data_IF_314494052313
#
_entry.id   IF_314494052313
#
_cell.length_a   1.000
_cell.length_b   1.000
_cell.length_c   1.000
_cell.angle_alpha   90.00
_cell.angle_beta   90.00
_cell.angle_gamma   90.00
#
_symmetry.space_group_name_H-M   'P 1'
#
loop_
_entity.id
_entity.type
_entity.pdbx_description
1 polymer ?
#
# COMPACT_ATOMS: atom_id res chain seq x y z
N UNK A 1 -3.30 9.04 17.04
CA UNK A 1 -4.32 8.28 17.20
C UNK A 1 -3.94 6.97 17.99
N UNK A 2 -2.81 6.21 17.21
CA UNK A 2 -3.12 4.46 17.20
C UNK A 2 -1.15 4.70 17.94
N UNK A 3 -1.27 3.31 18.78
CA UNK A 3 0.27 2.81 19.61
C UNK A 3 1.06 2.39 18.30
N UNK A 4 2.34 3.15 18.49
CA UNK A 4 3.62 2.28 17.76
C UNK A 4 3.41 0.88 17.61
N UNK A 5 3.56 0.27 18.55
CA UNK A 5 3.24 -1.04 18.53
C UNK A 5 1.68 -1.68 17.69
N UNK A 6 1.28 -1.26 17.64
CA UNK A 6 -0.30 -1.81 16.86
C UNK A 6 -0.40 -1.03 15.41
N UNK A 7 0.53 0.28 15.16
CA UNK A 7 -0.01 0.54 14.29
C UNK A 7 0.12 0.08 12.53
N UNK A 8 0.35 -1.10 12.08
CA UNK A 8 0.03 -1.81 11.52
C UNK A 8 -1.30 -2.44 10.96
N UNK A 9 -1.79 -3.29 12.21
CA UNK A 9 -3.26 -3.18 12.56
C UNK A 9 -3.83 -2.14 11.69
N UNK A 10 -4.24 -0.90 13.04
CA UNK A 10 -4.77 -0.20 12.38
C UNK A 10 -5.14 0.96 10.97
N UNK A 11 -3.64 0.80 10.64
CA UNK A 11 -3.78 1.48 9.27
C UNK A 11 -4.47 -0.04 8.18
N UNK A 12 -3.64 -0.74 8.55
CA UNK A 12 -4.73 -2.14 7.64
C UNK A 12 -5.94 -1.56 7.56
N UNK A 13 -6.61 -1.68 9.17
CA UNK A 13 -7.82 -1.79 8.89
C UNK A 13 -8.35 -0.07 8.22
N UNK A 14 -7.50 0.86 8.28
CA UNK A 14 -7.55 1.94 7.40
C UNK A 14 -8.05 1.63 6.24
N UNK A 15 -7.12 1.09 5.75
CA UNK A 15 -6.58 0.70 4.28
C UNK A 15 -7.87 0.01 3.40
N UNK A 16 -8.38 -0.97 4.31
CA UNK A 16 -9.35 -1.83 3.50
C UNK A 16 -10.58 -0.87 3.35
N UNK A 17 -10.54 0.04 3.77
CA UNK A 17 -11.98 0.93 3.21
C UNK A 17 -11.49 1.42 1.40
N UNK A 18 -10.59 1.69 1.11
CA UNK A 18 -10.15 1.32 -0.21
C UNK A 18 -11.13 0.56 -1.06
N UNK A 19 -10.75 -0.79 -0.77
CA UNK A 19 -11.22 -1.96 -1.44
C UNK A 19 -12.09 -1.99 -1.46
N UNK A 20 -13.03 -2.50 0.17
CA UNK A 20 -14.68 -1.82 -0.05
C UNK A 20 -15.27 -1.25 -0.83
N UNK A 21 -14.70 0.30 -0.16
CA UNK A 21 -15.06 1.58 -1.76
C UNK A 21 -15.02 1.21 -3.38
N UNK A 22 -14.12 0.18 -3.42
CA UNK A 22 -13.68 -0.23 -5.24
C UNK A 22 -14.45 -1.53 -5.42
N UNK A 23 -14.54 -2.26 -4.39
CA UNK A 23 -15.96 -3.19 -4.84
C UNK A 23 -17.22 -3.11 -4.94
N UNK A 24 -17.61 -2.19 -3.68
CA UNK A 24 -18.97 -1.66 -3.98
C UNK A 24 -19.56 -0.56 -4.87
N UNK A 25 -18.29 0.42 -5.47
CA UNK A 25 -19.08 1.16 -6.17
C UNK A 25 -19.40 1.11 -7.73
N UNK A 26 -19.35 -0.26 -8.10
CA UNK A 26 -19.56 -0.73 -9.09
C UNK A 26 -20.72 -1.42 -8.84
N UNK A 27 -21.02 -2.30 -7.83
CA UNK A 27 -22.78 -2.55 -7.73
C UNK A 27 -22.97 -1.47 -7.04
N UNK A 28 -23.36 -0.67 -6.39
CA UNK A 28 -23.70 0.61 -6.21
C UNK A 28 -24.80 1.42 -7.52
N UNK A 29 -23.61 1.54 -8.48
CA UNK A 29 -23.16 2.27 -9.55
C UNK A 29 -24.54 1.48 -10.48
N UNK A 30 -24.59 -0.13 -10.77
CA UNK A 30 -25.35 -0.72 -11.02
C UNK A 30 -26.85 -1.12 -10.78
N UNK A 31 -26.81 -0.40 -9.27
CA UNK A 31 -28.28 -0.68 -8.91
C UNK A 31 -28.63 0.52 -9.10
N UNK A 32 -27.92 2.22 -9.20
CA UNK A 32 -28.73 3.07 -9.14
C UNK A 32 -29.12 3.21 -10.18
N UNK A 33 -28.27 2.78 -11.66
CA UNK A 33 -28.44 2.96 -12.93
C UNK A 33 -30.29 1.74 -13.23
N UNK A 34 -30.25 0.80 -12.76
CA UNK A 34 -31.26 -0.50 -13.09
C UNK A 34 -32.83 0.15 -11.81
N UNK A 35 -32.67 0.43 -11.09
CA UNK A 35 -33.63 0.41 -9.92
C UNK A 35 -34.20 2.12 -9.75
N UNK A 36 -33.34 2.99 -10.20
CA UNK A 36 -33.98 4.32 -9.99
C UNK A 36 -33.71 5.08 -11.08
N UNK A 37 -33.71 4.63 -12.32
CA UNK A 37 -33.49 5.34 -13.32
C UNK A 37 -33.48 4.71 -14.70
N UNK A 38 -34.13 2.93 -14.78
CA UNK A 38 -34.50 2.52 -15.55
C UNK A 38 -33.66 2.05 -17.01
N UNK A 39 -32.23 1.63 -15.88
CA UNK A 39 -31.33 1.39 -16.63
C UNK A 39 -30.37 2.65 -17.69
N UNK A 40 -30.76 3.95 -17.13
CA UNK A 40 -29.96 5.01 -17.64
C UNK A 40 -28.67 5.34 -17.28
N UNK A 41 -27.42 5.18 -18.07
CA UNK A 41 -25.99 5.78 -17.80
C UNK A 41 -26.01 6.79 -16.66
N UNK A 42 -27.13 7.39 -16.40
CA UNK A 42 -27.10 8.83 -15.30
C UNK A 42 -27.67 8.18 -14.01
N UNK A 43 -27.95 7.02 -13.94
CA UNK A 43 -28.08 6.31 -12.54
C UNK A 43 -26.61 6.14 -11.86
N UNK A 44 -25.93 5.58 -12.83
CA UNK A 44 -24.32 5.07 -12.64
C UNK A 44 -24.02 6.36 -12.07
N UNK A 45 -24.14 7.43 -11.86
CA UNK A 45 -23.05 8.31 -11.18
C UNK A 45 -23.92 8.98 -10.54
N UNK A 46 -25.05 9.41 -10.66
CA UNK A 46 -26.34 10.33 -9.67
C UNK A 46 -25.87 9.10 -8.33
N UNK A 47 -26.03 8.46 -8.65
CA UNK A 47 -26.54 7.80 -6.82
C UNK A 47 -25.42 6.94 -5.82
N UNK A 48 -24.10 6.85 -6.60
CA UNK A 48 -22.73 7.24 -5.84
C UNK A 48 -22.46 8.21 -5.62
N UNK A 49 -22.73 9.62 -6.17
CA UNK A 49 -22.15 11.11 -5.83
C UNK A 49 -23.41 11.63 -4.69
N UNK A 50 -24.68 11.26 -4.84
CA UNK A 50 -25.42 11.57 -3.54
C UNK A 50 -25.07 10.47 -2.17
N UNK A 51 -24.55 9.54 -2.20
CA UNK A 51 -24.35 8.23 -1.25
C UNK A 51 -23.16 9.10 -0.44
N UNK A 52 -22.35 9.60 -1.51
CA UNK A 52 -20.70 9.89 -1.30
C UNK A 52 -21.24 11.56 -0.39
N UNK A 53 -21.76 12.42 -0.76
CA UNK A 53 -22.42 13.82 0.13
C UNK A 53 -23.17 13.17 1.25
N UNK A 54 -23.80 12.13 1.07
CA UNK A 54 -24.26 11.88 2.87
C UNK A 54 -23.49 11.29 3.72
N UNK A 55 -22.04 10.63 3.23
CA UNK A 55 -20.90 9.77 3.52
C UNK A 55 -19.78 11.17 4.79
N UNK A 56 -19.80 11.96 3.11
CA UNK A 56 -19.19 13.24 3.57
C UNK A 56 -19.50 14.12 4.50
N UNK A 57 -21.03 14.49 4.01
CA UNK A 57 -22.28 15.28 5.66
C UNK A 57 -21.75 14.78 6.87
N UNK A 58 -22.03 13.08 6.77
CA UNK A 58 -21.77 12.58 8.06
C UNK A 58 -19.95 12.44 8.62
N UNK A 59 -19.23 12.24 8.15
CA UNK A 59 -17.82 12.64 8.63
C UNK A 59 -17.41 13.65 8.93
N UNK A 60 -18.17 14.81 8.00
CA UNK A 60 -17.45 16.35 9.03
C UNK A 60 -18.41 16.92 10.13
N UNK A 61 -19.43 15.48 11.02
CA UNK A 61 -19.78 16.37 11.98
C UNK A 61 -19.25 14.98 12.98
N UNK A 62 -18.80 14.20 12.90
CA UNK A 62 -17.93 12.73 13.04
C UNK A 62 -16.45 12.70 13.16
N UNK A 63 -15.60 13.25 14.15
CA UNK A 63 -14.60 13.00 13.96
C UNK A 63 -13.30 14.65 14.81
N UNK A 64 -12.65 14.00 15.58
CA UNK A 64 -11.96 15.16 15.87
C UNK A 64 -10.57 15.09 15.41
N UNK A 65 -9.85 15.97 14.95
CA UNK A 65 -8.05 15.90 14.32
C UNK A 65 -7.19 14.84 15.42
N UNK A 66 -7.41 15.27 16.90
CA UNK A 66 -6.45 14.47 18.43
C UNK A 66 -7.15 13.63 19.27
N UNK A 67 -6.86 13.18 19.77
CA UNK A 67 -7.32 12.56 21.15
C UNK A 67 -7.37 13.71 22.50
N UNK A 68 -6.66 14.52 22.20
CA UNK A 68 -6.24 15.64 22.73
C UNK A 68 -7.66 17.05 22.91
N UNK A 69 -8.40 16.82 21.75
CA UNK A 69 -9.36 17.74 21.14
C UNK A 69 -10.63 16.57 21.78
N UNK A 70 -10.43 15.69 22.40
CA UNK A 70 -11.64 15.34 22.99
C UNK A 70 -11.30 15.00 24.94
N UNK A 71 -10.35 15.71 24.60
CA UNK A 71 -9.82 15.65 26.64
C UNK A 71 -9.17 14.88 26.87
N UNK A 72 -8.87 13.04 25.86
CA UNK A 72 -8.01 11.85 26.34
C UNK A 72 -6.54 12.08 26.80
N UNK A 73 -5.86 13.63 26.61
CA UNK A 73 -4.59 13.45 26.38
C UNK A 73 -3.60 13.33 24.82
N UNK A 74 -2.39 13.10 25.58
CA UNK A 74 -1.52 12.43 24.18
C UNK A 74 -2.09 11.08 23.81
N UNK A 75 -2.17 10.76 22.78
CA UNK A 75 -1.84 9.50 21.69
C UNK A 75 -0.81 8.66 23.04
N UNK A 76 0.46 9.09 23.15
CA UNK A 76 1.38 8.42 24.41
C UNK A 76 1.30 8.68 25.56
N UNK A 77 0.49 8.93 26.51
CA UNK A 77 0.06 8.82 27.50
C UNK A 77 -1.37 7.60 27.31
N UNK A 78 -2.23 7.92 26.40
CA UNK A 78 -3.24 6.67 26.10
C UNK A 78 -2.94 5.23 26.27
N UNK A 79 -1.52 5.21 25.68
CA UNK A 79 -0.82 3.71 25.61
C UNK A 79 0.57 3.65 26.25
N UNK A 80 0.54 4.38 26.94
CA UNK A 80 2.04 4.28 28.11
C UNK A 80 2.87 4.50 26.87
N UNK A 81 2.94 4.95 26.03
CA UNK A 81 4.02 4.75 24.65
C UNK A 81 5.22 5.72 24.69
N UNK A 82 6.30 5.95 25.22
CA UNK A 82 7.24 7.06 24.70
C UNK A 82 7.40 7.73 23.62
N UNK A 83 7.01 9.08 23.55
CA UNK A 83 7.44 10.10 22.55
C UNK A 83 7.99 9.93 21.22
N UNK A 84 8.23 9.58 20.26
CA UNK A 84 9.12 9.55 19.23
C UNK A 84 10.07 10.27 19.36
N UNK A 85 11.62 10.02 18.70
CA UNK A 85 12.61 11.11 18.97
C UNK A 85 12.67 12.27 17.81
N UNK A 86 11.46 12.08 16.58
CA UNK A 86 11.48 12.64 15.53
C UNK A 86 10.21 13.53 16.49
N UNK A 87 9.08 13.53 16.87
CA UNK A 87 8.35 14.51 17.97
C UNK A 87 8.83 15.44 18.60
N UNK A 88 9.61 14.36 19.54
CA UNK A 88 10.99 15.19 20.61
C UNK A 88 11.49 16.30 19.97
N UNK A 89 12.81 15.83 19.49
CA UNK A 89 13.10 16.97 18.53
C UNK A 89 12.36 17.89 17.85
N UNK A 90 11.48 17.73 17.16
CA UNK A 90 10.03 18.88 16.80
C UNK A 90 9.91 19.60 17.88
N UNK A 91 9.36 19.60 19.09
CA UNK A 91 8.81 19.90 20.31
C UNK A 91 9.87 20.79 20.97
N UNK A 92 11.18 20.14 20.67
CA UNK A 92 12.53 21.21 21.91
C UNK A 92 12.82 21.74 21.14
N UNK A 93 12.71 21.95 19.71
CA UNK A 93 13.30 23.18 19.00
C UNK A 93 12.19 23.57 18.04
N UNK A 94 11.11 23.81 18.45
CA UNK A 94 10.15 24.31 18.09
C UNK A 94 10.18 24.43 16.60
N UNK A 95 10.00 23.57 15.74
CA UNK A 95 10.23 23.43 14.58
C UNK A 95 9.30 24.06 13.59
N UNK A 96 9.42 25.02 12.64
CA UNK A 96 8.05 25.27 11.97
C UNK A 96 8.10 24.43 10.83
N UNK A 97 7.01 24.30 10.09
CA UNK A 97 6.33 23.31 9.06
C UNK A 97 6.91 23.20 7.78
N UNK A 98 7.85 24.21 7.71
CA UNK A 98 8.68 24.15 6.45
C UNK A 98 10.05 23.50 6.84
N UNK A 99 10.48 23.73 8.10
CA UNK A 99 11.26 23.09 8.53
C UNK A 99 11.45 21.97 8.69
N UNK A 100 10.39 21.22 9.27
CA UNK A 100 9.83 20.29 9.24
C UNK A 100 9.73 19.42 7.97
N UNK A 101 9.45 20.15 7.11
CA UNK A 101 9.34 19.62 5.40
C UNK A 101 10.79 19.25 5.26
N UNK A 102 11.19 20.50 5.12
CA UNK A 102 12.85 19.86 4.60
C UNK A 102 13.64 19.08 5.49
N UNK A 103 13.40 18.93 6.78
CA UNK A 103 14.52 18.28 7.51
C UNK A 103 14.09 16.54 7.14
N UNK A 104 12.76 16.54 7.53
CA UNK A 104 12.18 15.30 7.80
C UNK A 104 11.36 14.58 6.50
N UNK A 105 11.30 15.39 5.52
CA UNK A 105 10.71 14.82 4.22
C UNK A 105 11.57 15.01 3.11
N UNK A 106 11.98 16.54 2.62
CA UNK A 106 12.56 16.36 1.25
C UNK A 106 14.63 16.21 1.56
N UNK A 107 14.38 16.32 2.79
CA UNK A 107 16.42 15.55 2.53
C UNK A 107 16.17 14.33 3.34
N UNK A 108 15.37 13.53 3.79
CA UNK A 108 15.66 12.78 4.34
C UNK A 108 14.89 11.59 3.33
N UNK A 109 16.45 11.01 3.25
CA UNK A 109 17.32 9.67 2.74
C UNK A 109 16.31 8.35 2.48
N UNK A 110 15.64 7.77 3.49
CA UNK A 110 14.94 7.17 4.05
C UNK A 110 13.20 7.32 3.31
N UNK A 111 12.82 8.33 3.83
CA UNK A 111 11.12 8.97 3.00
C UNK A 111 11.83 8.99 1.57
N UNK A 112 12.57 9.05 1.01
CA UNK A 112 12.72 8.84 -0.55
C UNK A 112 13.03 7.61 -1.20
N UNK A 113 13.90 6.55 -0.51
CA UNK A 113 13.72 5.44 -0.65
C UNK A 113 12.63 4.40 -0.21
N UNK A 114 11.98 4.69 0.25
CA UNK A 114 10.23 4.40 0.67
C UNK A 114 9.64 4.99 -0.73
N UNK A 115 9.86 6.17 -1.12
CA UNK A 115 9.12 6.81 -2.14
C UNK A 115 9.41 5.96 -3.75
N UNK A 116 11.21 5.70 -3.61
CA UNK A 116 11.32 5.03 -4.60
C UNK A 116 10.70 3.40 -4.86
N UNK A 117 10.70 2.80 -3.75
CA UNK A 117 10.33 1.51 -3.59
C UNK A 117 8.66 1.03 -4.00
N UNK A 118 8.25 2.55 -3.62
CA UNK A 118 6.37 2.51 -3.57
C UNK A 118 6.19 2.54 -4.98
N UNK A 119 7.10 2.88 -6.56
CA UNK A 119 7.19 3.47 -7.63
C UNK A 119 7.21 1.80 -7.89
N UNK A 120 7.90 1.28 -7.35
CA UNK A 120 8.37 -0.68 -8.17
C UNK A 120 7.25 -1.01 -7.76
N UNK A 121 6.74 -1.02 -6.48
CA UNK A 121 5.98 -1.38 -6.03
C UNK A 121 4.16 -1.19 -6.79
N UNK A 122 3.98 0.09 -7.36
CA UNK A 122 2.79 0.26 -8.08
C UNK A 122 3.11 -0.38 -9.32
N UNK A 123 4.18 -0.42 -10.20
CA UNK A 123 4.20 -1.09 -11.42
C UNK A 123 3.96 -2.32 -11.12
N UNK A 124 4.51 -3.27 -9.95
CA UNK A 124 4.00 -4.60 -9.94
C UNK A 124 2.52 -4.81 -9.97
N UNK A 125 1.69 -3.48 -8.61
CA UNK A 125 0.26 -4.41 -8.38
C UNK A 125 -0.39 -3.56 -9.68
N UNK A 126 -0.23 -2.56 -9.81
CA UNK A 126 -1.25 -2.01 -11.06
C UNK A 126 -0.94 -2.48 -12.43
N UNK A 127 0.78 -3.31 -12.50
CA UNK A 127 0.77 -3.86 -13.71
C UNK A 127 0.30 -5.70 -13.70
N UNK A 128 -0.20 -6.02 -12.46
CA UNK A 128 -0.76 -7.42 -12.58
C UNK A 128 -2.26 -6.82 -12.51
N UNK A 129 -2.67 -6.45 -11.66
CA UNK A 129 -3.82 -5.92 -11.46
C UNK A 129 -4.71 -5.30 -13.25
N UNK A 130 -3.84 -4.60 -13.74
CA UNK A 130 -4.49 -4.22 -14.94
C UNK A 130 -4.27 -5.41 -16.10
N UNK A 131 -3.54 -6.18 -16.20
CA UNK A 131 -3.27 -6.67 -17.39
C UNK A 131 -3.28 -8.50 -16.93
N UNK A 132 -3.32 -8.58 -15.54
CA UNK A 132 -3.90 -10.43 -15.50
C UNK A 132 -4.87 -10.75 -16.40
N UNK A 133 -6.41 -10.28 -16.84
CA UNK A 133 -7.39 -10.18 -17.19
C UNK A 133 -6.94 -10.15 -18.90
N UNK A 134 -6.21 -9.65 -19.52
CA UNK A 134 -5.76 -9.66 -20.99
C UNK A 134 -4.76 -10.78 -21.04
N UNK A 135 -3.69 -10.91 -20.05
CA UNK A 135 -2.93 -11.95 -20.26
C UNK A 135 -3.97 -13.47 -20.09
N UNK A 136 -4.70 -13.61 -19.09
CA UNK A 136 -5.59 -14.87 -19.01
C UNK A 136 -6.46 -15.14 -20.28
N UNK A 137 -7.10 -14.33 -21.22
CA UNK A 137 -7.67 -14.27 -22.69
C UNK A 137 -6.60 -14.49 -23.39
N UNK A 138 -5.66 -13.52 -23.57
CA UNK A 138 -5.03 -13.57 -24.82
C UNK A 138 -3.90 -14.95 -24.89
N UNK A 139 -3.19 -15.30 -23.71
CA UNK A 139 -1.84 -16.11 -23.73
C UNK A 139 -2.42 -17.09 -23.28
N UNK A 140 -3.20 -17.24 -22.42
CA UNK A 140 -3.73 -18.41 -21.38
C UNK A 140 -4.62 -19.24 -22.12
N UNK A 141 -5.50 -18.78 -22.92
CA UNK A 141 -6.61 -19.10 -23.84
C UNK A 141 -8.06 -19.14 -22.89
N UNK A 142 -8.12 -18.66 -21.86
CA UNK A 142 -8.98 -18.85 -21.23
C UNK A 142 -10.46 -17.84 -21.18
N UNK A 143 -11.83 -18.29 -21.18
CA UNK A 143 -12.60 -17.37 -21.71
C UNK A 143 -13.10 -16.26 -21.31
N UNK A 144 -13.51 -15.51 -21.45
CA UNK A 144 -13.71 -14.05 -20.76
C UNK A 144 -14.37 -13.96 -19.20
N UNK A 145 -15.42 -15.04 -18.70
CA UNK A 145 -15.88 -14.99 -18.20
C UNK A 145 -15.06 -15.30 -16.52
N UNK A 146 -13.97 -16.42 -17.09
CA UNK A 146 -12.66 -17.09 -16.09
C UNK A 146 -12.05 -15.98 -16.18
N UNK A 147 -11.28 -15.04 -17.09
CA UNK A 147 -10.47 -14.42 -16.83
C UNK A 147 -10.61 -13.28 -15.77
N UNK A 148 -12.33 -12.79 -15.71
CA UNK A 148 -12.97 -11.36 -14.64
C UNK A 148 -12.63 -12.23 -13.72
N UNK A 149 -12.73 -13.17 -13.68
CA UNK A 149 -12.98 -14.05 -12.04
C UNK A 149 -11.57 -14.19 -11.60
N UNK A 150 -10.47 -14.23 -12.41
CA UNK A 150 -9.23 -14.14 -12.11
C UNK A 150 -8.76 -12.64 -11.33
N UNK A 151 -8.98 -11.73 -11.90
CA UNK A 151 -9.16 -10.44 -11.42
C UNK A 151 -10.43 -10.36 -10.07
N UNK A 152 -11.29 -10.74 -10.23
CA UNK A 152 -11.54 -10.95 -8.32
C UNK A 152 -11.43 -11.78 -7.40
N UNK A 153 -10.78 -12.63 -8.01
CA UNK A 153 -9.86 -13.26 -7.04
C UNK A 153 -8.63 -12.58 -6.64
N UNK A 154 -8.15 -12.03 -7.46
CA UNK A 154 -7.25 -10.93 -7.05
C UNK A 154 -7.80 -9.96 -5.89
N UNK A 155 -8.84 -8.83 -6.15
CA UNK A 155 -8.82 -8.22 -5.40
C UNK A 155 -9.65 -9.13 -4.19
N UNK A 156 -9.64 -10.14 -4.07
CA UNK A 156 -9.92 -10.69 -2.70
C UNK A 156 -9.44 -11.09 -1.42
N UNK A 157 -8.07 -11.77 -2.90
CA UNK A 157 -6.46 -11.72 -2.25
C UNK A 157 -6.20 -10.24 -1.35
N UNK A 158 -6.35 -9.58 -2.12
CA UNK A 158 -5.64 -7.95 -1.96
C UNK A 158 -6.27 -7.57 -0.36
N UNK A 159 -7.85 -7.70 -0.30
CA UNK A 159 -8.78 -7.60 0.70
C UNK A 159 -8.34 -7.86 1.96
N UNK A 160 -8.17 -9.57 1.87
CA UNK A 160 -7.67 -10.24 3.17
C UNK A 160 -6.11 -9.49 3.51
N UNK A 161 -4.82 -9.61 2.31
CA UNK A 161 -3.73 -9.38 2.73
C UNK A 161 -4.16 -7.90 3.36
N UNK A 162 -4.49 -7.15 3.43
CA UNK A 162 -4.79 -5.58 3.35
C UNK A 162 -4.89 -6.03 5.30
N UNK A 163 -5.94 -6.77 5.64
CA UNK A 163 -6.15 -6.93 7.02
C UNK A 163 -4.87 -7.87 7.76
N UNK A 164 -4.19 -8.61 7.26
CA UNK A 164 -3.66 -9.80 7.41
C UNK A 164 -1.76 -9.66 7.54
N UNK A 165 -1.47 -8.72 6.61
CA UNK A 165 -0.23 -8.09 6.87
C UNK A 165 0.10 -6.99 7.70
N UNK A 166 -1.57 -6.36 8.02
CA UNK A 166 -0.97 -5.41 9.43
C UNK A 166 -0.68 -6.02 10.53
N UNK A 167 -1.31 -6.84 10.60
CA UNK A 167 -1.02 -8.08 12.07
C UNK A 167 -0.17 -8.70 11.69
N UNK A 168 0.66 -9.21 10.64
CA UNK A 168 1.53 -10.12 10.88
C UNK A 168 3.08 -9.25 11.21
N UNK A 169 2.97 -7.82 10.40
CA UNK A 169 4.21 -7.00 10.86
C UNK A 169 4.04 -6.77 12.01
N UNK A 170 3.14 -6.44 13.00
CA UNK A 170 2.50 -6.20 14.43
C UNK A 170 3.26 -7.34 15.65
N UNK A 171 3.26 -8.88 14.83
CA UNK A 171 3.32 -9.73 15.88
C UNK A 171 4.98 -10.09 15.73
N UNK A 172 5.92 -9.32 14.47
CA UNK A 172 7.38 -9.68 14.31
C UNK A 172 7.75 -8.41 14.93
N UNK A 173 6.93 -7.73 15.74
CA UNK A 173 7.79 -6.59 16.89
C UNK A 173 7.70 -5.44 15.70
N UNK A 174 7.21 -4.89 14.64
CA UNK A 174 7.47 -4.21 13.66
C UNK A 174 8.22 -4.04 12.95
N UNK A 175 9.10 -5.25 12.59
CA UNK A 175 10.00 -5.13 11.39
C UNK A 175 9.20 -5.52 10.24
N UNK A 176 8.30 -4.37 9.49
CA UNK A 176 7.56 -3.52 8.46
C UNK A 176 8.86 -4.52 7.54
N UNK A 177 10.06 -3.74 7.35
CA UNK A 177 10.62 -4.01 6.01
C UNK A 177 11.27 -5.32 5.82
N UNK A 178 11.45 -5.86 6.53
CA UNK A 178 11.70 -7.72 6.45
C UNK A 178 10.27 -8.67 5.80
N UNK A 179 9.21 -8.05 6.62
CA UNK A 179 7.93 -8.66 6.57
C UNK A 179 7.69 -7.97 4.84
N UNK A 180 7.89 -7.21 4.30
CA UNK A 180 7.60 -6.57 2.94
C UNK A 180 8.23 -7.18 2.36
N UNK A 181 9.65 -8.15 2.30
CA UNK A 181 10.97 -8.52 1.51
C UNK A 181 10.29 -9.72 1.63
N UNK A 182 9.68 -10.09 2.83
CA UNK A 182 9.14 -12.03 2.43
C UNK A 182 7.78 -11.89 1.46
N UNK A 183 7.08 -11.34 1.49
CA UNK A 183 5.99 -10.78 0.54
C UNK A 183 5.91 -10.86 -0.85
N UNK A 184 7.52 -9.86 -1.24
CA UNK A 184 7.62 -9.52 -2.50
C UNK A 184 8.60 -10.54 -2.96
N UNK A 185 9.38 -11.60 -2.29
CA UNK A 185 9.95 -12.71 -2.73
C UNK A 185 9.09 -13.74 -2.98
N UNK A 186 7.64 -13.57 -2.30
CA UNK A 186 6.88 -14.35 -2.57
C UNK A 186 6.04 -13.62 -3.99
N UNK A 187 6.07 -12.92 -4.06
CA UNK A 187 5.15 -12.07 -5.27
C UNK A 187 6.11 -12.81 -6.84
N UNK A 188 7.52 -12.74 -6.29
CA UNK A 188 8.08 -12.98 -7.69
C UNK A 188 7.92 -14.70 -7.99
N UNK A 189 7.99 -15.46 -6.55
CA UNK A 189 7.64 -16.46 -7.12
C UNK A 189 6.51 -17.18 -7.57
N UNK A 190 5.48 -16.14 -7.46
CA UNK A 190 4.14 -16.31 -7.49
C UNK A 190 3.83 -16.23 -9.41
N UNK A 191 4.24 -14.65 -9.66
CA UNK A 191 4.66 -14.44 -10.51
C UNK A 191 5.41 -15.57 -11.52
N UNK A 192 6.44 -16.56 -11.09
CA UNK A 192 6.99 -17.65 -12.25
C UNK A 192 6.08 -18.90 -12.54
N UNK A 193 4.96 -19.01 -11.40
CA UNK A 193 4.32 -20.23 -10.99
C UNK A 193 2.81 -19.56 -12.15
N UNK A 194 2.60 -18.24 -12.14
CA UNK A 194 1.59 -17.48 -12.77
C UNK A 194 1.42 -17.82 -14.51
N UNK A 195 2.62 -17.52 -14.96
CA UNK A 195 3.32 -18.01 -16.15
C UNK A 195 2.49 -18.97 -16.69
N UNK A 196 2.19 -20.26 -16.13
CA UNK A 196 2.28 -21.91 -16.49
C UNK A 196 1.03 -22.55 -15.95
N UNK A 197 0.07 -21.18 -15.61
CA UNK A 197 -1.08 -21.52 -15.18
C UNK A 197 -2.24 -22.12 -16.22
N UNK A 198 -1.80 -23.76 -16.32
CA UNK A 198 -2.70 -24.13 -17.53
C UNK A 198 -4.00 -24.50 -16.76
N UNK A 199 -4.60 -24.33 -15.52
CA UNK A 199 -5.81 -24.55 -15.34
C UNK A 199 -6.65 -23.56 -14.48
N UNK A 200 -8.18 -23.41 -14.64
CA UNK A 200 -9.21 -22.57 -13.86
C UNK A 200 -8.27 -22.24 -12.53
N UNK A 201 -7.72 -23.64 -11.93
CA UNK A 201 -8.12 -23.37 -10.24
C UNK A 201 -6.69 -22.79 -10.23
N UNK A 202 -5.80 -22.99 -11.08
CA UNK A 202 -3.97 -22.38 -10.52
C UNK A 202 -4.11 -21.22 -11.45
N UNK A 203 -5.05 -20.75 -12.36
CA UNK A 203 -4.93 -19.35 -12.77
C UNK A 203 -5.59 -18.38 -11.62
N UNK A 204 -6.79 -19.25 -10.75
CA UNK A 204 -7.45 -18.08 -9.71
C UNK A 204 -6.50 -18.59 -8.73
N UNK A 205 -6.00 -19.42 -8.05
CA UNK A 205 -5.21 -19.60 -7.04
C UNK A 205 -3.80 -18.64 -6.64
N UNK A 206 -3.51 -18.60 -8.27
CA UNK A 206 -2.10 -17.53 -8.20
C UNK A 206 -2.74 -16.04 -8.47
N UNK A 207 -3.37 -16.07 -8.93
CA UNK A 207 -3.85 -14.21 -8.63
C UNK A 207 -4.65 -14.25 -7.29
N UNK A 208 -5.30 -14.66 -6.77
CA UNK A 208 -5.62 -14.80 -5.35
C UNK A 208 -4.47 -14.57 -4.17
N UNK A 209 -3.07 -15.00 -4.75
CA UNK A 209 -1.84 -15.32 -3.89
C UNK A 209 -0.93 -14.09 -4.09
N UNK A 210 -1.38 -13.06 -5.64
CA UNK A 210 -0.45 -12.74 -6.16
C UNK A 210 -1.32 -11.06 -5.49
N UNK A 211 -2.64 -11.49 -5.11
CA UNK A 211 -2.93 -9.90 -4.79
C UNK A 211 -2.76 -9.94 -3.20
N UNK A 212 -3.07 -11.01 -2.51
CA UNK A 212 -2.56 -11.00 -1.01
C UNK A 212 -1.11 -10.70 -0.68
N UNK A 213 -0.24 -10.97 -1.78
CA UNK A 213 1.05 -10.60 -1.22
C UNK A 213 1.74 -9.36 -1.74
N UNK A 214 0.96 -8.62 -2.82
CA UNK A 214 1.46 -7.29 -3.40
C UNK A 214 0.87 -6.19 -2.18
N UNK A 215 -0.29 -6.59 -1.62
CA UNK A 215 -1.12 -5.47 -0.58
C UNK A 215 -0.02 -5.44 0.24
N UNK A 216 0.58 -6.76 0.84
CA UNK A 216 1.75 -6.22 2.34
C UNK A 216 2.60 -5.32 1.98
N UNK A 217 3.20 -5.45 1.11
CA UNK A 217 4.38 -4.45 1.03
C UNK A 217 3.58 -2.77 0.59
N UNK A 218 2.49 -3.04 0.21
CA UNK A 218 1.62 -1.53 0.09
C UNK A 218 1.62 -0.94 1.05
N UNK A 219 1.01 -1.90 2.67
CA UNK A 219 0.47 -1.31 3.46
C UNK A 219 1.83 -1.22 4.21
N UNK A 220 2.72 -1.63 4.24
CA UNK A 220 4.44 -1.80 5.02
C UNK A 220 5.04 -0.68 4.47
N UNK A 221 5.56 -0.30 3.56
CA UNK A 221 5.99 0.77 3.22
C UNK A 221 5.83 2.17 3.89
N UNK A 222 4.63 2.41 3.61
CA UNK A 222 3.32 3.32 4.45
C UNK A 222 3.33 3.56 5.87
N UNK A 223 3.47 1.70 6.49
CA UNK A 223 3.48 2.21 7.83
C UNK A 223 5.11 2.59 8.10
N UNK A 224 5.83 1.80 7.35
CA UNK A 224 7.32 2.16 7.63
C UNK A 224 7.58 3.46 7.62
N UNK A 225 7.18 4.20 6.75
CA UNK A 225 7.59 5.92 6.35
C UNK A 225 6.85 6.85 7.50
N UNK A 226 5.41 5.76 8.30
CA UNK A 226 5.52 6.81 9.02
C UNK A 226 6.00 6.70 10.55
N UNK A 227 6.92 5.66 10.21
CA UNK A 227 8.47 5.64 11.22
C UNK A 227 9.17 6.55 11.22
N UNK A 228 9.56 7.31 10.50
CA UNK A 228 10.73 7.93 10.07
C UNK A 228 10.37 9.59 9.89
N UNK A 229 8.94 9.89 10.12
CA UNK A 229 8.29 11.25 10.25
C UNK A 229 8.03 11.83 11.38
N UNK A 230 7.99 13.01 11.74
CA UNK A 230 7.17 13.33 12.98
C UNK A 230 5.67 13.73 12.51
N UNK A 231 4.85 13.51 13.77
CA UNK A 231 3.15 13.60 13.68
C UNK A 231 3.03 14.41 12.45
N UNK A 232 3.99 15.92 12.65
CA UNK A 232 2.81 16.88 11.88
C UNK A 232 3.42 17.12 10.14
N UNK A 233 4.59 16.03 9.93
CA UNK A 233 5.13 15.73 9.20
C UNK A 233 4.54 14.22 8.18
N UNK A 234 3.81 13.61 8.46
CA UNK A 234 3.21 12.23 8.13
C UNK A 234 2.54 12.67 6.53
N UNK A 235 0.96 13.15 6.82
CA UNK A 235 0.62 13.77 5.58
C UNK A 235 1.77 14.17 4.51
N UNK A 236 2.51 15.23 4.77
CA UNK A 236 3.41 15.27 3.78
C UNK A 236 4.05 14.24 2.87
N UNK A 237 4.44 13.43 3.75
CA UNK A 237 5.50 12.02 3.64
C UNK A 237 4.38 10.99 2.98
N UNK A 238 3.39 10.86 3.17
CA UNK A 238 2.16 10.43 2.75
C UNK A 238 2.15 10.41 0.95
N UNK A 239 1.48 12.12 1.21
CA UNK A 239 1.21 12.65 -0.20
C UNK A 239 2.51 12.47 -1.27
N UNK A 240 3.81 12.65 -0.86
CA UNK A 240 4.90 12.60 -1.97
C UNK A 240 5.04 11.31 -2.26
N UNK A 241 5.30 10.10 -1.09
CA UNK A 241 5.10 8.58 -1.72
C UNK A 241 3.75 8.56 -2.49
N UNK A 242 2.98 9.15 -2.10
CA UNK A 242 1.62 8.38 -2.98
C UNK A 242 1.69 9.02 -4.40
N UNK A 243 2.16 10.31 -4.57
CA UNK A 243 2.36 10.99 -5.92
C UNK A 243 3.11 10.55 -6.64
N UNK A 244 4.35 9.95 -6.26
CA UNK A 244 5.47 9.02 -7.17
C UNK A 244 4.98 7.82 -7.45
N UNK A 245 4.01 7.29 -6.62
CA UNK A 245 3.79 6.04 -6.80
C UNK A 245 2.54 5.54 -7.73
N UNK A 246 1.78 7.04 -8.15
CA UNK A 246 0.33 6.82 -8.77
C UNK A 246 1.16 7.19 -10.08
N UNK A 247 1.87 8.68 -9.98
CA UNK A 247 2.15 9.38 -11.25
C UNK A 247 3.26 9.26 -12.20
N UNK A 248 4.10 7.94 -11.38
CA UNK A 248 5.52 7.15 -12.26
C UNK A 248 4.96 5.85 -12.53
N UNK A 249 4.54 4.86 -11.21
CA UNK A 249 4.50 3.34 -11.01
C UNK A 249 2.93 2.89 -11.59
N UNK A 250 1.73 3.75 -11.31
CA UNK A 250 1.18 3.53 -12.18
C UNK A 250 0.71 3.69 -13.86
N UNK A 251 1.34 4.76 -13.82
CA UNK A 251 1.38 5.45 -15.20
C UNK A 251 2.41 4.20 -15.95
N UNK A 252 3.53 3.97 -15.45
CA UNK A 252 4.33 3.27 -16.28
C UNK A 252 3.62 1.50 -16.07
N UNK A 253 3.11 1.41 -15.41
CA UNK A 253 2.28 0.08 -15.12
C UNK A 253 1.07 0.05 -16.44
N UNK A 254 0.44 1.06 -16.39
CA UNK A 254 -0.76 0.86 -17.94
C UNK A 254 -0.44 1.31 -19.18
N UNK A 255 1.35 2.42 -19.30
CA UNK A 255 1.90 2.99 -20.61
C UNK A 255 3.02 1.65 -20.79
N UNK A 256 3.73 2.42 -20.32
CA UNK A 256 5.13 1.27 -20.44
C UNK A 256 4.86 -0.09 -20.62
N UNK A 257 4.21 -0.94 -19.88
CA UNK A 257 3.79 -1.87 -19.76
C UNK A 257 3.41 -2.67 -20.88
N UNK A 258 2.21 -1.86 -21.39
CA UNK A 258 1.56 -1.86 -22.75
C UNK A 258 2.54 -2.17 -23.58
N UNK A 259 3.54 -0.69 -23.97
CA UNK A 259 3.99 -0.86 -25.10
C UNK A 259 5.06 -1.87 -24.63
N UNK A 260 5.60 -2.55 -24.03
CA UNK A 260 6.54 -3.56 -23.63
C UNK A 260 6.05 -5.30 -24.63
N UNK A 261 4.62 -5.00 -24.03
CA UNK A 261 3.81 -6.12 -24.67
C UNK A 261 3.55 -6.11 -26.11
N UNK A 262 3.62 -4.97 -26.44
CA UNK A 262 3.10 -4.83 -28.34
C UNK A 262 4.30 -4.83 -28.81
N UNK A 263 6.01 -4.96 -28.14
CA UNK A 263 6.82 -5.26 -29.07
C UNK A 263 7.83 -4.22 -28.50
N UNK A 264 8.23 -3.52 -27.43
CA UNK A 264 9.09 -2.97 -27.12
C UNK A 264 10.05 -3.65 -26.46
N UNK A 265 11.35 -4.18 -26.89
CA UNK A 265 11.89 -4.89 -26.02
C UNK A 265 13.21 -4.54 -24.88
N UNK A 266 12.65 -5.01 -23.99
CA UNK A 266 12.92 -4.89 -22.49
C UNK A 266 13.80 -5.95 -22.07
N UNK A 267 15.09 -5.85 -21.31
CA UNK A 267 16.43 -6.96 -21.42
C UNK A 267 16.57 -8.03 -22.66
N UNK A 268 15.62 -7.63 -23.41
CA UNK A 268 16.21 -8.39 -25.18
C UNK A 268 15.09 -9.36 -24.87
N UNK A 269 13.89 -9.30 -24.65
CA UNK A 269 12.87 -10.06 -24.55
C UNK A 269 11.51 -8.92 -24.90
N UNK A 270 10.71 -9.49 -26.02
CA UNK A 270 9.76 -9.00 -26.47
C UNK A 270 8.61 -9.49 -25.94
N UNK A 271 7.13 -8.58 -26.15
CA UNK A 271 5.86 -8.96 -25.72
C UNK A 271 5.82 -9.68 -24.29
N UNK A 272 5.08 -10.51 -23.89
CA UNK A 272 4.54 -11.18 -22.57
C UNK A 272 5.70 -11.44 -21.50
N UNK A 273 6.94 -12.34 -22.29
CA UNK A 273 7.87 -12.35 -21.66
C UNK A 273 8.85 -11.24 -21.08
N UNK A 274 9.29 -10.11 -21.76
CA UNK A 274 9.32 -8.55 -21.56
C UNK A 274 8.64 -8.01 -20.92
N UNK A 275 7.30 -8.40 -20.40
CA UNK A 275 6.25 -7.62 -19.77
C UNK A 275 7.01 -8.74 -18.32
N UNK A 276 6.72 -9.99 -17.80
CA UNK A 276 6.95 -10.63 -17.03
C UNK A 276 8.08 -10.06 -16.32
N UNK A 277 9.43 -10.25 -17.27
CA UNK A 277 11.26 -9.68 -16.80
C UNK A 277 10.72 -8.56 -16.27
N UNK A 278 9.97 -7.15 -16.88
CA UNK A 278 9.36 -5.72 -15.91
C UNK A 278 9.74 -5.56 -14.96
N UNK A 279 8.17 -6.78 -14.47
CA UNK A 279 7.67 -7.14 -13.35
C UNK A 279 8.49 -7.67 -11.77
N UNK A 280 8.90 -8.74 -12.83
CA UNK A 280 10.38 -9.56 -12.04
C UNK A 280 11.28 -8.10 -11.48
N UNK A 281 11.73 -7.99 -12.32
CA UNK A 281 12.86 -6.82 -11.72
C UNK A 281 12.52 -5.57 -11.11
N UNK A 282 10.98 -5.09 -11.29
CA UNK A 282 10.60 -4.31 -10.45
C UNK A 282 9.78 -4.49 -9.05
N UNK A 283 9.94 -6.07 -8.54
CA UNK A 283 9.97 -6.53 -7.43
C UNK A 283 10.79 -6.97 -7.14
N UNK A 284 12.32 -7.54 -7.81
CA UNK A 284 13.57 -7.42 -7.31
C UNK A 284 13.82 -5.58 -6.17
N UNK A 285 13.96 -4.84 -7.04
CA UNK A 285 14.23 -4.09 -7.22
C UNK A 285 13.58 -3.02 -6.02
N UNK A 286 12.13 -3.32 -5.74
CA UNK A 286 11.71 -2.78 -4.49
C UNK A 286 12.28 -3.98 -3.38
N UNK A 287 12.26 -5.18 -3.69
CA UNK A 287 12.81 -6.02 -2.48
C UNK A 287 14.33 -5.08 -1.99
N UNK A 288 14.66 -5.18 -2.55
CA UNK A 288 16.24 -4.65 -2.45
C UNK A 288 16.58 -3.30 -1.80
N UNK A 289 15.55 -2.61 -2.15
CA UNK A 289 15.25 -1.08 -1.27
C UNK A 289 14.69 -1.14 0.26
N UNK A 290 13.63 -2.37 -0.10
CA UNK A 290 13.04 -2.58 1.11
C UNK A 290 13.85 -3.66 2.13
N UNK A 291 14.83 -4.33 1.98
CA UNK A 291 16.10 -4.72 2.40
C UNK A 291 16.81 -3.84 3.21
N UNK A 292 17.30 -2.70 2.22
CA UNK A 292 18.20 -1.69 3.21
C UNK A 292 16.97 -0.85 4.24
N UNK A 293 15.94 -0.52 3.64
CA UNK A 293 14.97 0.22 4.68
C UNK A 293 15.12 -0.92 6.54
N UNK A 294 14.81 -2.18 5.71
CA UNK A 294 14.47 -2.87 7.11
C UNK A 294 16.25 -3.19 8.13
N UNK A 295 17.17 -2.76 7.45
CA UNK A 295 18.59 -2.57 7.94
C UNK A 295 18.50 -1.00 9.25
N UNK A 296 18.08 -0.32 8.34
CA UNK A 296 17.73 1.19 8.67
C UNK A 296 16.58 1.11 9.68
N UNK A 297 15.94 0.42 10.23
CA UNK A 297 14.53 0.07 11.21
C UNK A 297 14.92 -0.20 11.97
N UNK A 298 15.85 -1.75 12.13
CA UNK A 298 16.60 -2.80 12.53
C UNK A 298 17.42 -2.03 13.44
N UNK A 299 18.34 -0.67 12.89
CA UNK A 299 19.72 0.01 13.52
C UNK A 299 18.61 1.15 14.90
N UNK A 300 17.40 1.56 14.31
CA UNK A 300 16.78 2.46 14.62
C UNK A 300 16.19 2.12 16.04
N UNK A 301 15.29 0.79 15.45
CA UNK A 301 15.05 -0.12 17.13
C UNK A 301 15.65 -0.52 18.00
N UNK A 302 17.44 -1.10 17.90
CA UNK A 302 18.18 -0.91 18.57
C UNK A 302 18.83 0.41 19.49
N UNK A 303 18.74 1.33 18.30
CA UNK A 303 19.18 2.87 19.10
C UNK A 303 18.57 3.19 20.22
N UNK A 304 16.98 2.67 19.77
CA UNK A 304 15.66 3.34 20.85
C UNK A 304 15.53 2.18 22.26
N UNK A 305 16.16 1.15 22.05
CA UNK A 305 16.42 -0.11 22.91
C UNK A 305 17.31 0.16 23.97
N UNK A 306 18.41 0.90 23.24
CA UNK A 306 19.51 1.08 24.18
C UNK A 306 19.38 2.71 24.94
N UNK A 307 18.83 3.35 24.56
CA UNK A 307 18.32 4.70 25.46
C UNK A 307 17.35 4.52 26.22
N UNK A 308 16.52 4.06 25.95
CA UNK A 308 15.40 3.21 27.24
C UNK A 308 16.04 2.40 28.23
N UNK A 309 17.06 1.18 27.83
CA UNK A 309 17.61 0.57 29.24
C UNK A 309 18.70 2.02 29.76
N UNK A 310 19.59 3.01 29.35
CA UNK A 310 20.03 3.83 29.95
C UNK A 310 19.34 4.85 30.43
N UNK A 311 17.97 5.14 30.25
CA UNK A 311 17.44 5.96 31.04
C UNK A 311 16.48 5.07 32.17
N UNK A 312 16.26 4.07 32.29
CA UNK A 312 16.10 2.78 33.13
C UNK A 312 17.01 2.65 33.78
N UNK A 313 18.45 2.89 33.80
CA UNK A 313 19.78 2.56 34.63
C UNK A 313 19.98 3.33 35.19
N UNK A 314 19.47 5.12 34.82
CA UNK A 314 19.68 6.33 35.38
C UNK A 314 18.47 6.75 36.45
N UNK A 315 17.65 6.21 36.55
CA UNK A 315 16.49 6.42 37.58
C UNK A 315 16.40 5.68 38.45
#
# INVERSE_FOLDING_TARGET
WTSKKNRGTFLGMWNISHNIGGAGAAGVALFGANYFFDGNVAGMFIVPAIIAIVVAFIGFFMGSDSPEAYGLGTAEELFEEPVSEEDKAVSENQMSKLEIFKKYVLFNKVIWLLCFANVFLYVVRIGIDQWSTVYGYEVLGFDKETAISGFTMFETGALIGTCLWGFFSDLINGRRGLVACIALLGVIATLGFYQHADTIFAYQASLFALGFLVFGPQLLIGVAAVGFVPKQGIAVADGIKGTFAYLIGDSFAKLGLGLIADGTPIFGQTGWSGTFVALDTAAIICCSIMAIVAILEERKIHREKKEKKLAEANA
#
